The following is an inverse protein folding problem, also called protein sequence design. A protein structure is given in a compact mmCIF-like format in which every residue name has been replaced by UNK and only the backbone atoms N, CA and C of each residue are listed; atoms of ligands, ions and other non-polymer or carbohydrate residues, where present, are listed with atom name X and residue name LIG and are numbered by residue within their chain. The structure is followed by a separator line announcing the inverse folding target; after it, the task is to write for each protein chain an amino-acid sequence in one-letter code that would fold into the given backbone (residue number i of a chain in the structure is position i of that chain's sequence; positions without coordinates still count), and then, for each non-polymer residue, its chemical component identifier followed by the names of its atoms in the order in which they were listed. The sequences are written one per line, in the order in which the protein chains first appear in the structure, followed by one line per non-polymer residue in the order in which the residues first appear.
data_IF_956774767482
#
_entry.id   IF_956774767482
#
_cell.length_a   1.000
_cell.length_b   1.000
_cell.length_c   1.000
_cell.angle_alpha   90.00
_cell.angle_beta   90.00
_cell.angle_gamma   90.00
#
_symmetry.space_group_name_H-M   'P 1'
#
loop_
_entity.id
_entity.type
_entity.pdbx_description
1 polymer ?
#
# COMPACT_ATOMS: atom_id res chain seq x y z
N UNK A 1 19.20 31.02 28.95
CA UNK A 1 18.06 31.87 28.77
C UNK A 1 16.98 30.91 28.41
N UNK A 2 16.11 30.53 29.09
CA UNK A 2 15.09 30.18 28.88
C UNK A 2 13.51 31.12 28.40
N UNK A 3 12.97 30.36 27.58
CA UNK A 3 11.90 30.98 26.96
C UNK A 3 10.57 30.91 27.67
N UNK A 4 10.40 31.32 28.22
CA UNK A 4 8.50 31.85 29.03
C UNK A 4 7.36 32.10 27.69
N UNK A 5 6.71 31.02 27.88
CA UNK A 5 5.58 31.24 27.59
C UNK A 5 4.68 32.21 28.16
N UNK A 6 3.61 32.97 27.90
CA UNK A 6 2.29 33.54 28.79
C UNK A 6 1.74 32.77 28.79
N UNK A 7 0.82 32.58 30.25
CA UNK A 7 -0.78 32.38 30.06
C UNK A 7 -1.57 33.16 29.64
N UNK A 8 -2.46 33.10 28.79
CA UNK A 8 -3.70 33.41 28.09
C UNK A 8 -4.42 32.67 28.82
N UNK A 9 -5.56 32.97 29.31
CA UNK A 9 -6.83 32.83 30.16
C UNK A 9 -7.80 32.10 28.66
N UNK A 10 -8.67 30.78 29.30
CA UNK A 10 -9.70 30.79 28.69
C UNK A 10 -11.05 31.58 29.26
N UNK A 11 -11.89 31.59 28.55
CA UNK A 11 -13.26 31.68 28.63
C UNK A 11 -14.06 30.93 27.79
N UNK A 12 -14.64 30.13 28.68
CA UNK A 12 -15.87 30.39 28.14
C UNK A 12 -16.69 28.45 29.24
N UNK A 13 -17.66 28.93 30.30
CA UNK A 13 -18.45 28.05 30.68
C UNK A 13 -19.72 28.11 29.34
N UNK A 14 -20.02 27.03 29.41
CA UNK A 14 -21.43 25.99 28.91
C UNK A 14 -21.71 24.97 30.02
N UNK A 15 -22.44 25.21 30.74
CA UNK A 15 -23.43 24.29 31.17
C UNK A 15 -24.31 23.89 30.27
N UNK A 16 -24.67 22.89 29.59
CA UNK A 16 -25.62 22.24 28.70
C UNK A 16 -25.89 20.75 29.11
N UNK A 17 -27.57 21.48 29.35
CA UNK A 17 -27.98 20.16 30.35
C UNK A 17 -28.54 19.39 28.93
N UNK A 18 -28.14 17.97 28.91
CA UNK A 18 -28.35 17.05 27.57
C UNK A 18 -29.21 16.04 28.46
N UNK A 19 -30.29 16.63 28.32
CA UNK A 19 -31.52 15.47 28.13
C UNK A 19 -32.11 15.73 26.94
N UNK A 20 -32.36 14.47 26.87
CA UNK A 20 -33.30 13.81 25.31
C UNK A 20 -33.27 14.46 23.88
N UNK A 21 -32.64 13.28 23.10
CA UNK A 21 -33.21 13.42 21.51
C UNK A 21 -32.17 13.05 21.00
N UNK A 22 -32.54 11.97 19.94
CA UNK A 22 -31.62 11.51 18.70
C UNK A 22 -30.84 11.70 18.13
N UNK A 23 -29.49 11.58 18.60
CA UNK A 23 -28.01 12.10 17.93
C UNK A 23 -28.07 11.43 16.93
N UNK A 24 -27.49 11.95 15.67
CA UNK A 24 -27.51 11.31 13.94
C UNK A 24 -26.42 10.25 14.32
N UNK A 25 -27.49 9.01 13.93
CA UNK A 25 -26.55 7.31 13.97
C UNK A 25 -25.22 7.66 13.62
N UNK A 26 -24.18 7.54 14.75
CA UNK A 26 -23.04 7.18 14.83
C UNK A 26 -23.18 6.22 13.26
N UNK A 27 -23.11 6.20 11.82
CA UNK A 27 -22.62 5.17 10.96
C UNK A 27 -21.43 4.82 11.35
N UNK A 28 -20.91 3.99 12.15
CA UNK A 28 -20.22 3.45 12.33
C UNK A 28 -19.49 2.27 11.13
N UNK A 29 -18.91 3.12 10.36
CA UNK A 29 -18.35 2.53 9.16
C UNK A 29 -17.84 1.06 9.95
N UNK A 30 -18.29 0.15 9.59
CA UNK A 30 -17.71 -1.03 10.03
C UNK A 30 -16.64 -1.37 8.74
N UNK A 31 -15.26 -0.67 9.09
CA UNK A 31 -14.61 -0.76 8.07
C UNK A 31 -14.13 -2.91 8.44
N UNK A 32 -14.00 -2.99 7.60
CA UNK A 32 -13.84 -4.25 7.05
C UNK A 32 -12.86 -4.47 7.51
N UNK A 33 -12.56 -5.60 8.77
CA UNK A 33 -11.59 -5.29 9.78
C UNK A 33 -10.37 -6.61 9.35
N UNK A 34 -10.75 -7.33 8.60
CA UNK A 34 -9.77 -8.07 7.45
C UNK A 34 -8.94 -7.25 6.69
N UNK A 35 -9.35 -6.40 6.37
CA UNK A 35 -8.51 -5.70 5.19
C UNK A 35 -7.54 -5.18 5.96
N UNK A 36 -7.93 -4.04 6.98
CA UNK A 36 -7.14 -3.50 7.82
C UNK A 36 -6.20 -4.30 8.66
N UNK A 37 -6.43 -5.37 8.99
CA UNK A 37 -5.20 -6.42 9.42
C UNK A 37 -4.08 -6.70 8.22
N UNK A 38 -4.71 -7.29 6.90
CA UNK A 38 -3.62 -7.31 6.35
C UNK A 38 -2.93 -6.30 5.89
N UNK A 39 -3.57 -5.04 5.70
CA UNK A 39 -2.16 -4.00 5.11
C UNK A 39 -1.59 -3.86 6.28
N UNK A 40 -1.62 -3.45 7.66
CA UNK A 40 -0.97 -3.64 8.50
C UNK A 40 0.26 -4.88 8.85
N UNK A 41 0.11 -5.70 8.24
CA UNK A 41 0.61 -7.24 8.16
C UNK A 41 1.93 -7.38 7.36
N UNK A 42 0.80 -6.48 5.99
CA UNK A 42 2.26 -6.16 4.64
C UNK A 42 3.55 -5.15 4.84
N UNK A 43 3.17 -3.96 5.83
CA UNK A 43 3.86 -3.41 6.44
C UNK A 43 4.92 -3.65 7.30
N UNK A 44 3.94 -4.44 8.34
CA UNK A 44 5.39 -5.56 9.31
C UNK A 44 6.06 -6.45 8.57
N UNK A 45 5.95 -6.91 7.22
CA UNK A 45 6.38 -7.91 6.62
C UNK A 45 7.60 -7.00 6.16
N UNK A 46 7.04 -6.03 5.42
CA UNK A 46 7.78 -5.39 4.18
C UNK A 46 9.57 -4.73 5.56
N UNK A 47 8.55 -4.36 6.84
CA UNK A 47 9.46 -3.88 7.89
C UNK A 47 10.59 -5.10 8.30
N UNK A 48 10.17 -6.01 7.98
CA UNK A 48 11.04 -7.32 8.41
C UNK A 48 11.95 -7.46 7.31
N UNK A 49 11.48 -7.84 6.01
CA UNK A 49 12.58 -8.26 4.77
C UNK A 49 12.93 -7.15 4.55
N UNK A 50 12.83 -5.73 4.54
CA UNK A 50 13.86 -4.97 3.75
C UNK A 50 15.06 -4.53 3.74
N UNK A 51 15.15 -5.34 5.55
CA UNK A 51 17.04 -5.27 5.72
C UNK A 51 17.50 -6.22 5.24
N UNK A 52 16.69 -7.41 5.12
CA UNK A 52 17.31 -9.06 4.49
C UNK A 52 17.57 -8.61 3.28
N UNK A 53 16.72 -8.33 2.21
CA UNK A 53 17.19 -7.69 0.96
C UNK A 53 18.11 -7.16 0.68
N UNK A 54 18.25 -5.73 1.30
CA UNK A 54 19.58 -4.71 1.18
C UNK A 54 20.38 -5.42 1.37
N UNK A 55 20.25 -6.03 2.75
CA UNK A 55 22.02 -6.74 2.90
C UNK A 55 22.33 -7.25 1.88
N UNK A 56 21.64 -8.10 0.69
CA UNK A 56 22.16 -8.94 -0.25
C UNK A 56 22.39 -8.07 -1.07
N UNK A 57 22.25 -6.62 -1.40
CA UNK A 57 22.33 -6.02 -2.29
C UNK A 57 21.48 -5.21 -3.44
N UNK A 58 20.19 -5.95 -3.06
CA UNK A 58 18.74 -5.62 -3.31
C UNK A 58 17.61 -5.04 -3.34
N UNK A 59 17.12 -4.30 -3.47
CA UNK A 59 16.11 -3.74 -3.82
C UNK A 59 15.02 -4.31 -3.53
N UNK A 60 14.26 -4.00 -2.22
CA UNK A 60 13.07 -4.66 -1.85
C UNK A 60 11.88 -3.46 -2.04
N UNK A 61 11.25 -4.34 -3.93
CA UNK A 61 10.49 -3.13 -4.44
C UNK A 61 8.79 -3.24 -4.06
N UNK A 62 8.65 -4.31 -3.45
CA UNK A 62 7.28 -4.62 -2.86
C UNK A 62 6.84 -6.04 -2.29
N UNK A 63 6.11 -6.07 -1.45
CA UNK A 63 5.44 -7.34 -0.58
C UNK A 63 4.03 -7.36 -0.83
N UNK A 64 3.81 -8.39 -1.30
CA UNK A 64 1.83 -8.97 -1.52
C UNK A 64 1.31 -10.39 -0.58
N UNK A 65 0.55 -10.05 0.23
CA UNK A 65 0.05 -11.08 0.87
C UNK A 65 -1.37 -11.67 0.68
N UNK A 66 -1.84 -12.62 -0.13
CA UNK A 66 -2.80 -13.45 -0.72
C UNK A 66 -3.30 -14.22 0.15
N UNK A 67 -4.38 -14.13 0.80
CA UNK A 67 -4.96 -15.28 2.00
C UNK A 67 -6.03 -15.77 1.38
N UNK A 68 -6.01 -17.06 1.22
CA UNK A 68 -6.97 -17.60 0.04
C UNK A 68 -7.20 -18.95 1.46
N UNK A 69 -8.28 -18.88 1.97
CA UNK A 69 -8.96 -19.81 3.30
C UNK A 69 -7.80 -20.20 4.13
N UNK A 70 -7.11 -21.33 3.82
CA UNK A 70 -6.33 -21.96 5.14
C UNK A 70 -5.02 -21.33 4.44
N UNK A 71 -4.63 -21.38 3.50
CA UNK A 71 -3.35 -21.07 2.94
C UNK A 71 -3.24 -19.72 2.15
N UNK A 72 -1.76 -19.26 2.53
CA UNK A 72 -1.36 -18.15 2.54
C UNK A 72 -0.56 -17.56 0.97
N UNK A 73 -0.34 -16.87 0.25
CA UNK A 73 0.81 -16.99 -1.38
C UNK A 73 1.37 -15.45 -0.66
N UNK A 74 2.51 -15.32 0.00
CA UNK A 74 3.53 -14.30 0.35
C UNK A 74 4.39 -14.04 -1.33
N UNK A 75 4.12 -12.99 -1.79
CA UNK A 75 5.23 -12.82 -2.89
C UNK A 75 5.95 -11.50 -2.58
N UNK A 76 7.52 -12.08 -2.64
CA UNK A 76 8.30 -10.31 -2.18
C UNK A 76 9.16 -10.29 -4.29
N UNK A 77 9.31 -9.13 -3.76
CA UNK A 77 9.35 -8.54 -5.31
C UNK A 77 10.40 -7.33 -5.01
N UNK A 78 12.10 -7.84 -5.61
CA UNK A 78 13.11 -7.59 -5.88
C UNK A 78 13.48 -6.48 -6.91
N UNK A 79 14.43 -5.49 -6.67
CA UNK A 79 14.79 -5.09 -7.88
C UNK A 79 16.40 -4.75 -7.75
N UNK A 80 16.55 -4.40 -9.03
CA UNK A 80 18.02 -3.70 -8.63
C UNK A 80 18.72 -3.47 -10.17
N UNK A 81 19.46 -2.21 -10.44
CA UNK A 81 20.32 -1.62 -11.49
C UNK A 81 20.04 -2.46 -12.59
N UNK A 82 21.06 -3.46 -12.07
CA UNK A 82 21.93 -4.50 -13.16
C UNK A 82 20.64 -5.51 -13.53
N UNK A 83 19.34 -6.07 -12.92
CA UNK A 83 18.33 -6.64 -13.22
C UNK A 83 18.05 -7.60 -11.85
N UNK A 84 17.75 -8.70 -12.30
CA UNK A 84 17.39 -9.60 -11.48
C UNK A 84 17.19 -10.86 -12.42
N UNK A 85 18.21 -11.82 -11.75
CA UNK A 85 18.50 -13.59 -12.20
C UNK A 85 17.89 -14.23 -11.06
N UNK A 86 17.10 -15.38 -12.05
CA UNK A 86 16.93 -16.84 -11.27
C UNK A 86 17.18 -16.60 -10.18
N UNK A 87 19.01 -16.50 -10.03
CA UNK A 87 19.81 -16.93 -8.82
C UNK A 87 19.27 -16.38 -7.34
N UNK A 88 19.50 -14.85 -8.07
CA UNK A 88 19.25 -13.73 -7.34
C UNK A 88 18.02 -14.14 -6.52
N UNK A 89 16.43 -13.91 -6.80
CA UNK A 89 15.43 -15.11 -6.42
C UNK A 89 15.68 -15.72 -5.42
N UNK A 90 16.25 -16.97 -5.85
CA UNK A 90 16.55 -18.26 -4.68
C UNK A 90 17.54 -18.01 -3.74
N UNK A 91 18.65 -16.94 -4.34
CA UNK A 91 19.45 -16.48 -2.63
C UNK A 91 18.58 -15.89 -2.13
N UNK A 92 17.47 -14.56 -2.22
CA UNK A 92 16.75 -13.93 -1.16
C UNK A 92 15.62 -14.44 -1.14
N UNK A 93 15.21 -15.75 -1.59
CA UNK A 93 13.97 -16.86 -1.22
C UNK A 93 14.50 -17.19 0.39
N UNK A 94 15.52 -17.98 0.37
CA UNK A 94 16.72 -18.79 1.31
C UNK A 94 16.87 -17.78 2.48
N UNK A 95 16.98 -16.40 2.32
CA UNK A 95 17.42 -15.97 4.13
C UNK A 95 16.07 -15.21 4.24
N UNK A 96 15.08 -14.44 3.21
CA UNK A 96 13.82 -14.55 3.69
C UNK A 96 13.11 -15.66 4.24
N UNK A 97 13.37 -16.93 3.80
CA UNK A 97 12.69 -18.02 4.48
C UNK A 97 12.92 -18.17 6.05
N UNK A 98 14.33 -18.15 6.30
CA UNK A 98 14.93 -18.11 8.00
C UNK A 98 14.26 -17.43 8.48
N UNK A 99 14.41 -15.81 8.13
CA UNK A 99 13.79 -14.69 8.78
C UNK A 99 12.56 -15.29 9.25
N UNK A 100 11.94 -15.75 7.96
CA UNK A 100 9.97 -15.65 8.84
C UNK A 100 9.82 -16.92 9.25
N UNK A 101 10.56 -18.10 9.39
CA UNK A 101 10.65 -19.30 10.00
C UNK A 101 11.31 -19.06 11.49
N UNK A 102 11.93 -18.04 11.99
CA UNK A 102 12.23 -17.57 13.08
C UNK A 102 11.12 -16.23 13.91
N UNK A 103 10.34 -15.63 12.93
CA UNK A 103 9.59 -14.89 13.35
C UNK A 103 8.05 -15.02 13.52
N UNK A 104 7.78 -16.14 12.75
CA UNK A 104 6.17 -16.82 12.93
C UNK A 104 5.51 -15.75 12.15
N UNK A 105 5.22 -14.56 11.37
CA UNK A 105 3.97 -13.59 11.69
C UNK A 105 3.31 -14.04 10.77
N UNK A 106 2.85 -15.28 10.05
CA UNK A 106 2.02 -15.95 8.71
C UNK A 106 1.47 -17.18 10.08
N UNK A 107 0.40 -17.03 10.68
CA UNK A 107 -0.01 -17.97 11.41
C UNK A 107 -0.71 -19.25 10.64
N UNK A 108 -1.05 -18.96 8.86
CA UNK A 108 -1.55 -20.09 8.07
C UNK A 108 -0.01 -20.43 7.33
N UNK A 109 -0.21 -21.96 7.02
CA UNK A 109 0.58 -22.43 5.61
C UNK A 109 0.69 -21.64 4.85
N UNK A 110 1.95 -21.11 4.13
CA UNK A 110 2.09 -20.13 3.45
C UNK A 110 3.20 -20.64 2.15
N UNK A 111 2.91 -20.03 0.83
CA UNK A 111 3.80 -20.16 0.11
C UNK A 111 4.98 -18.95 -0.43
N UNK A 112 6.02 -18.98 -0.10
CA UNK A 112 7.10 -17.91 -0.54
C UNK A 112 7.47 -17.89 -1.96
N UNK A 113 7.06 -16.91 -2.50
CA UNK A 113 7.59 -16.69 -3.87
C UNK A 113 8.22 -15.43 -4.16
N UNK A 114 9.60 -15.26 -4.55
CA UNK A 114 10.32 -14.41 -4.97
C UNK A 114 10.69 -13.87 -6.31
N UNK A 115 10.00 -12.85 -7.01
CA UNK A 115 10.58 -12.65 -8.20
C UNK A 115 10.98 -11.15 -8.64
N UNK A 116 11.08 -10.40 -9.78
CA UNK A 116 11.47 -9.26 -10.19
C UNK A 116 9.89 -8.51 -10.49
N UNK A 117 9.50 -7.03 -10.55
CA UNK A 117 8.64 -6.90 -10.25
C UNK A 117 8.11 -6.84 -12.20
N UNK A 118 8.88 -7.20 -12.92
CA UNK A 118 8.87 -7.51 -14.63
C UNK A 118 8.44 -5.76 -15.61
N UNK A 119 8.10 -6.27 -16.52
CA UNK A 119 7.68 -4.54 -17.17
C UNK A 119 6.53 -4.16 -16.50
N UNK A 120 5.81 -4.85 -16.37
CA UNK A 120 4.11 -4.25 -16.32
C UNK A 120 4.05 -4.02 -14.45
N UNK A 121 5.39 -3.64 -13.82
CA UNK A 121 5.62 -3.53 -12.48
C UNK A 121 4.57 -3.29 -11.79
N UNK A 122 4.10 -3.65 -10.45
CA UNK A 122 3.18 -3.48 -9.64
C UNK A 122 4.05 -2.20 -8.91
N UNK A 123 2.99 -1.42 -8.32
CA UNK A 123 3.32 0.15 -7.59
C UNK A 123 2.38 0.01 -6.21
N UNK A 124 3.45 0.17 -5.07
CA UNK A 124 3.05 0.23 -3.72
C UNK A 124 3.24 1.32 -3.00
N UNK A 125 3.88 1.99 -3.14
CA UNK A 125 4.18 3.29 -2.45
C UNK A 125 3.94 4.82 -2.79
N UNK A 126 3.90 5.38 -2.61
CA UNK A 126 3.18 6.78 -2.73
C UNK A 126 4.60 7.38 -3.87
N UNK A 127 6.03 7.15 -3.30
CA UNK A 127 7.44 7.28 -4.54
C UNK A 127 7.33 6.81 -5.65
N UNK A 128 7.03 5.35 -5.63
CA UNK A 128 6.83 4.92 -6.61
C UNK A 128 5.72 5.21 -7.70
N UNK A 129 4.78 5.90 -7.26
CA UNK A 129 4.07 6.50 -8.15
C UNK A 129 4.26 7.47 -8.77
N UNK A 130 5.24 8.52 -8.10
CA UNK A 130 5.86 9.62 -8.42
C UNK A 130 6.90 9.86 -9.78
N UNK A 131 7.31 8.63 -9.36
CA UNK A 131 8.85 8.08 -10.37
C UNK A 131 8.19 7.86 -11.58
N UNK A 132 6.51 7.64 -12.05
CA UNK A 132 6.08 7.17 -13.02
C UNK A 132 5.32 8.12 -13.45
N UNK A 133 5.37 9.37 -13.35
CA UNK A 133 4.09 10.09 -13.72
C UNK A 133 4.17 10.40 -15.12
N UNK A 134 3.15 10.59 -15.57
CA UNK A 134 3.40 10.56 -17.61
C UNK A 134 2.95 8.82 -17.90
N UNK A 135 3.27 7.87 -17.46
CA UNK A 135 3.19 6.23 -17.73
C UNK A 135 1.75 6.35 -17.46
N UNK A 136 1.34 4.75 -18.27
CA UNK A 136 -0.18 4.16 -18.11
C UNK A 136 -0.02 3.47 -17.33
N UNK A 137 -1.29 3.36 -16.65
CA UNK A 137 -1.19 2.92 -14.91
C UNK A 137 -3.17 1.83 -15.13
N UNK A 138 -2.97 0.88 -14.59
CA UNK A 138 -3.94 0.04 -14.43
C UNK A 138 -4.13 -0.22 -12.94
N UNK A 139 -5.06 0.66 -12.18
CA UNK A 139 -5.77 0.52 -10.98
C UNK A 139 -6.85 -0.37 -10.82
N UNK A 140 -7.40 -1.64 -9.88
CA UNK A 140 -8.05 -2.17 -9.59
C UNK A 140 -8.21 -1.55 -7.83
N UNK A 141 -9.59 -1.16 -7.93
CA UNK A 141 -9.98 -0.63 -6.64
C UNK A 141 -10.62 -1.51 -5.80
N UNK A 142 -10.35 -1.11 -4.39
CA UNK A 142 -11.02 -2.35 -3.46
C UNK A 142 -12.81 -1.81 -3.59
N UNK A 143 -13.18 -0.13 -3.51
CA UNK A 143 -14.46 0.11 -3.58
C UNK A 143 -14.33 1.09 -4.92
N UNK A 144 -15.73 1.47 -5.18
CA UNK A 144 -15.69 2.13 -6.53
C UNK A 144 -15.89 3.72 -6.25
N UNK A 145 -14.94 4.17 -7.05
CA UNK A 145 -14.30 5.54 -7.35
C UNK A 145 -15.05 6.31 -8.77
N UNK A 146 -16.18 7.42 -8.29
CA UNK A 146 -17.30 7.54 -9.05
C UNK A 146 -17.77 6.79 -9.93
N UNK A 147 -17.99 5.52 -9.55
CA UNK A 147 -19.12 4.39 -9.90
C UNK A 147 -17.97 2.94 -10.73
N UNK A 148 -17.11 3.09 -11.15
CA UNK A 148 -15.53 2.52 -11.31
C UNK A 148 -15.37 1.86 -10.66
N UNK A 149 -14.59 0.77 -10.45
CA UNK A 149 -13.84 -0.06 -9.84
C UNK A 149 -12.49 -0.37 -10.18
N UNK A 150 -11.90 -0.79 -12.12
CA UNK A 150 -10.91 -0.37 -12.85
C UNK A 150 -10.44 0.24 -13.82
N UNK A 151 -9.87 1.17 -13.27
CA UNK A 151 -9.35 2.14 -14.33
C UNK A 151 -8.23 2.09 -15.14
N UNK A 152 -8.25 2.49 -15.85
CA UNK A 152 -7.19 2.39 -17.03
C UNK A 152 -6.28 4.01 -17.60
N UNK A 153 -5.25 4.63 -17.27
CA UNK A 153 -5.39 5.81 -17.80
C UNK A 153 -3.35 6.49 -17.95
N UNK A 154 -3.48 7.54 -18.00
CA UNK A 154 -2.05 7.50 -17.50
C UNK A 154 -2.13 8.64 -16.33
N UNK A 155 -1.15 8.44 -15.27
CA UNK A 155 -0.73 8.83 -14.20
C UNK A 155 -0.56 10.12 -14.29
N UNK A 156 -1.06 11.29 -13.68
CA UNK A 156 -0.85 12.79 -14.37
C UNK A 156 -0.24 13.27 -12.69
N UNK A 157 -0.86 12.94 -11.96
CA UNK A 157 0.04 13.36 -10.52
C UNK A 157 0.02 12.52 -9.21
N UNK A 158 0.42 12.25 -8.59
CA UNK A 158 0.46 11.70 -7.04
C UNK A 158 0.86 12.27 -6.27
N UNK A 159 0.35 12.28 -5.06
CA UNK A 159 0.74 13.16 -4.01
C UNK A 159 0.34 12.36 -2.28
N UNK A 160 1.02 12.36 -1.12
CA UNK A 160 1.11 11.54 -0.05
C UNK A 160 -0.26 10.77 0.11
N UNK A 161 -1.13 11.37 -0.34
CA UNK A 161 -2.97 10.63 -0.16
C UNK A 161 -3.34 9.98 -1.32
N UNK A 162 -3.32 10.19 -2.72
CA UNK A 162 -4.48 9.87 -3.66
C UNK A 162 -3.27 10.12 -5.13
N UNK A 163 -3.53 9.44 -5.83
CA UNK A 163 -3.39 9.79 -7.25
C UNK A 163 -4.35 10.11 -8.67
N UNK A 164 -3.93 11.54 -9.47
CA UNK A 164 -4.67 11.64 -10.30
C UNK A 164 -4.64 10.88 -11.60
N UNK A 165 -5.33 10.65 -12.20
CA UNK A 165 -5.11 9.52 -13.86
C UNK A 165 -5.94 10.35 -14.70
N UNK A 166 -5.56 10.41 -15.48
CA UNK A 166 -6.25 10.64 -16.89
C UNK A 166 -6.62 9.68 -17.65
N UNK A 167 -8.58 9.59 -17.71
CA UNK A 167 -8.80 8.52 -18.52
C UNK A 167 -8.68 8.89 -19.65
N UNK A 168 -9.67 10.06 -20.10
CA UNK A 168 -8.83 10.23 -21.33
C UNK A 168 -8.59 11.93 -21.42
N UNK A 169 -8.78 12.78 -22.05
CA UNK A 169 -8.35 14.37 -22.88
C UNK A 169 -9.08 14.80 -21.87
N UNK A 170 -10.16 14.88 -21.64
CA UNK A 170 -11.31 15.74 -20.71
C UNK A 170 -11.74 15.60 -19.32
N UNK A 171 -11.21 14.01 -18.92
CA UNK A 171 -11.55 12.80 -17.53
C UNK A 171 -10.80 12.77 -16.88
N UNK A 172 -10.51 13.41 -15.67
CA UNK A 172 -9.50 12.96 -14.59
C UNK A 172 -10.32 12.53 -13.61
N UNK A 173 -9.54 11.56 -12.55
CA UNK A 173 -9.65 10.84 -11.75
C UNK A 173 -9.06 10.95 -10.76
N UNK A 174 -9.36 11.59 -9.22
CA UNK A 174 -8.61 11.47 -8.38
C UNK A 174 -9.13 10.12 -7.39
N UNK A 175 -8.41 9.30 -7.33
CA UNK A 175 -7.91 8.18 -6.02
C UNK A 175 -7.43 7.96 -5.24
N UNK A 176 -8.05 7.98 -3.92
CA UNK A 176 -6.94 8.00 -2.43
C UNK A 176 -6.47 6.55 -2.59
N UNK A 177 -4.94 6.41 -2.15
CA UNK A 177 -4.53 5.33 -1.78
C UNK A 177 -4.89 3.80 -0.87
N UNK A 178 -5.96 4.90 0.02
CA UNK A 178 -7.30 4.09 0.84
C UNK A 178 -7.92 2.62 -0.30
N UNK A 179 -7.85 3.52 -1.71
CA UNK A 179 -9.18 2.68 -2.09
C UNK A 179 -8.56 1.95 -3.44
N UNK A 180 -6.82 2.31 -3.54
CA UNK A 180 -6.27 1.05 -4.37
C UNK A 180 -5.71 -0.21 -3.98
N UNK A 181 -6.57 -1.11 -4.44
CA UNK A 181 -5.89 -2.65 -3.94
C UNK A 181 -5.18 -3.26 -5.02
N UNK A 182 -4.68 -2.67 -5.99
CA UNK A 182 -3.71 -3.22 -7.16
C UNK A 182 -3.50 -2.18 -8.00
N UNK A 183 -2.18 -1.72 -8.07
CA UNK A 183 -1.79 -0.92 -9.39
C UNK A 183 -0.58 -1.54 -10.27
N UNK A 184 -0.93 -1.62 -11.51
CA UNK A 184 0.29 -1.78 -12.34
C UNK A 184 0.40 -1.06 -13.26
N UNK A 185 1.76 -0.84 -13.68
CA UNK A 185 2.08 -0.22 -15.07
C UNK A 185 1.54 -0.96 -16.12
N UNK A 186 1.10 -0.23 -17.26
CA UNK A 186 0.79 -0.73 -18.48
C UNK A 186 1.94 -0.52 -20.02
N UNK A 187 2.36 -1.32 -20.13
CA UNK A 187 3.44 -1.52 -21.44
C UNK A 187 2.25 -1.28 -22.75
N UNK A 188 2.17 -0.19 -23.20
CA UNK A 188 1.86 -0.64 -24.82
C UNK A 188 2.99 -0.90 -25.55
N UNK A 189 2.40 -2.45 -26.24
CA UNK A 189 3.20 -2.99 -27.43
C UNK A 189 2.44 -1.98 -28.50
N UNK A 190 3.70 -0.72 -28.64
CA UNK A 190 3.37 -0.88 -30.20
C UNK A 190 3.57 -1.31 -31.14
#
# INVERSE_FOLDING_TARGET
MPWRFPAGSMPWGLSGNWRNGSGPCAHFLFLDQGKYRVSTRVEELREMLAPVVEALGYELWGVELNVHGRHALLRIYIDSEDGITVDDCALVSQHASGTLDVADPIASAYTLEVSSPGWDRPLFTPEQYQAYIGERVKLKLAYAVKGQRNCTGTLLAADATAVEIGISDEARLAVPFAAIRRAHLVIEDE
#
